data_IF_308487795780
#
_entry.id   IF_308487795780
#
_cell.length_a   1.000
_cell.length_b   1.000
_cell.length_c   1.000
_cell.angle_alpha   90.00
_cell.angle_beta   90.00
_cell.angle_gamma   90.00
#
_symmetry.space_group_name_H-M   'P 1'
#
loop_
_entity.id
_entity.type
_entity.pdbx_description
1 polymer ?
#
# COMPACT_ATOMS: atom_id res chain seq x y z
N UNK A 1 2.86 -12.48 7.13
CA UNK A 1 3.75 -12.15 6.65
C UNK A 1 3.53 -10.96 7.54
N UNK A 2 4.83 -10.53 8.20
CA UNK A 2 4.98 -9.28 9.25
C UNK A 2 5.16 -8.10 8.51
N UNK A 3 4.78 -7.17 7.67
CA UNK A 3 5.51 -6.38 6.96
C UNK A 3 6.06 -5.05 8.19
N UNK A 4 6.93 -4.52 8.40
CA UNK A 4 7.48 -3.36 9.38
C UNK A 4 6.06 -2.19 8.96
N UNK A 5 6.37 -1.48 10.24
CA UNK A 5 5.54 -0.16 10.21
C UNK A 5 6.02 0.95 9.13
N UNK A 6 5.52 1.26 7.78
CA UNK A 6 5.65 2.35 7.11
C UNK A 6 5.73 3.74 7.74
N UNK A 7 7.19 4.52 7.69
CA UNK A 7 7.39 5.67 8.81
C UNK A 7 7.77 6.54 7.06
N UNK A 8 6.87 7.93 6.94
CA UNK A 8 7.47 8.75 6.55
C UNK A 8 8.72 8.98 5.78
N UNK A 9 9.69 8.60 6.79
CA UNK A 9 11.12 8.69 6.07
C UNK A 9 11.49 7.69 5.41
N UNK A 10 10.75 6.71 5.22
CA UNK A 10 11.10 5.33 3.91
C UNK A 10 10.70 6.24 2.37
N UNK A 11 9.85 7.30 2.33
CA UNK A 11 9.88 7.44 1.12
C UNK A 11 10.97 8.82 0.72
N UNK A 12 12.10 9.17 1.93
CA UNK A 12 12.52 9.88 1.08
C UNK A 12 14.50 9.19 1.78
N UNK A 13 14.64 8.37 2.35
CA UNK A 13 15.36 6.96 2.19
C UNK A 13 15.68 6.56 0.85
N UNK A 14 17.08 5.75 0.53
CA UNK A 14 17.53 5.25 -0.02
C UNK A 14 18.21 3.75 0.73
N UNK A 15 17.51 2.85 1.16
CA UNK A 15 18.22 2.00 1.84
C UNK A 15 18.42 0.58 0.84
N UNK A 16 19.26 0.03 1.18
CA UNK A 16 20.09 -1.45 0.51
C UNK A 16 18.80 -2.67 0.79
N UNK A 17 18.03 -2.62 1.68
CA UNK A 17 17.38 -3.49 1.87
C UNK A 17 15.80 -2.76 1.36
N UNK A 18 14.46 -4.13 0.70
CA UNK A 18 13.40 -3.34 0.44
C UNK A 18 12.64 -2.63 1.84
N UNK A 19 12.37 -1.57 1.28
CA UNK A 19 11.48 -0.50 2.11
C UNK A 19 9.96 -1.57 2.54
N UNK A 20 9.78 -1.30 3.49
CA UNK A 20 8.43 -1.79 3.83
C UNK A 20 7.21 -1.60 3.43
N UNK A 21 7.02 -0.38 2.48
CA UNK A 21 6.08 0.50 1.53
C UNK A 21 6.23 -0.59 0.53
N UNK A 22 7.73 -0.99 -0.36
CA UNK A 22 8.17 -1.61 -1.37
C UNK A 22 7.17 -3.12 -1.06
N UNK A 23 7.54 -3.88 -0.31
CA UNK A 23 6.88 -4.86 0.04
C UNK A 23 5.49 -4.99 -0.08
N UNK A 24 5.27 -4.18 0.90
CA UNK A 24 3.81 -3.94 0.85
C UNK A 24 2.87 -3.35 -0.78
N UNK A 25 3.48 -2.98 -1.26
CA UNK A 25 3.13 -2.83 -3.52
C UNK A 25 3.23 -3.82 -3.98
N UNK A 26 4.55 -4.55 -3.93
CA UNK A 26 4.68 -6.01 -4.34
C UNK A 26 3.59 -7.10 -3.83
N UNK A 27 3.44 -6.98 -2.68
CA UNK A 27 2.18 -7.80 -2.03
C UNK A 27 1.02 -7.69 -2.66
N UNK A 28 -0.08 -6.34 -3.00
CA UNK A 28 -0.42 -5.90 -3.72
C UNK A 28 -0.90 -6.06 -4.99
N UNK A 29 0.48 -5.61 -5.53
CA UNK A 29 0.50 -6.42 -7.17
C UNK A 29 0.26 -7.98 -7.32
N UNK A 30 1.13 -8.69 -6.41
CA UNK A 30 0.80 -9.95 -6.37
C UNK A 30 -0.59 -10.64 -6.58
N UNK A 31 -1.43 -10.04 -5.33
CA UNK A 31 -2.42 -10.26 -5.19
C UNK A 31 -3.88 -10.02 -5.85
N UNK A 32 -3.31 -8.70 -6.41
CA UNK A 32 -4.13 -8.14 -7.42
C UNK A 32 -3.65 -9.17 -9.21
N UNK A 33 -3.45 -10.18 -9.27
CA UNK A 33 -3.16 -10.80 -10.32
C UNK A 33 -1.65 -10.83 -10.84
N UNK A 34 -1.20 -9.29 -10.50
CA UNK A 34 0.35 -8.79 -11.17
C UNK A 34 -0.14 -7.99 -12.75
N UNK A 35 1.10 -7.42 -12.93
CA UNK A 35 0.21 -6.82 -14.36
C UNK A 35 -0.64 -5.61 -14.27
N UNK A 36 -1.00 -5.29 -15.03
CA UNK A 36 -2.21 -4.43 -15.01
C UNK A 36 -3.28 -4.30 -13.96
N UNK A 37 -3.77 -5.59 -13.45
CA UNK A 37 -4.51 -5.69 -12.45
C UNK A 37 -4.00 -5.19 -10.96
N UNK A 38 -2.85 -5.78 -11.05
CA UNK A 38 -1.85 -5.95 -9.55
C UNK A 38 -1.73 -4.38 -9.44
N UNK A 39 -1.45 -3.46 -10.61
CA UNK A 39 -1.45 -2.00 -10.52
C UNK A 39 -2.73 -0.85 -10.08
N UNK A 40 -3.78 -1.47 -10.89
CA UNK A 40 -5.51 -0.78 -10.90
C UNK A 40 -5.45 -0.94 -8.98
N UNK A 41 -5.43 -2.94 -8.84
CA UNK A 41 -5.89 -3.15 -6.82
C UNK A 41 -4.78 -1.85 -6.30
N UNK A 42 -3.73 -2.36 -6.42
CA UNK A 42 -2.66 -1.01 -5.45
C UNK A 42 -3.07 0.04 -5.49
N UNK A 43 -3.35 1.08 -6.65
CA UNK A 43 -4.31 2.03 -6.85
C UNK A 43 -5.53 2.23 -6.14
N UNK A 44 -6.10 1.22 -5.92
CA UNK A 44 -8.03 1.14 -5.32
C UNK A 44 -7.39 1.05 -4.01
N UNK A 45 -6.37 0.36 -3.55
CA UNK A 45 -6.11 -0.11 -1.97
C UNK A 45 -5.33 1.08 -1.02
N UNK A 46 -4.37 1.46 -2.40
CA UNK A 46 -4.19 3.12 -1.61
C UNK A 46 -5.28 4.33 -1.39
N UNK A 47 -6.06 4.25 -2.86
CA UNK A 47 -7.35 5.79 -2.83
C UNK A 47 -8.53 5.21 -1.81
N UNK A 48 -8.76 3.49 -1.69
CA UNK A 48 -9.25 3.36 -0.37
C UNK A 48 -8.80 3.74 1.28
N UNK A 49 -7.50 3.39 1.38
CA UNK A 49 -6.85 3.87 2.41
C UNK A 49 -6.73 5.23 2.88
N UNK A 50 -7.30 5.95 2.03
CA UNK A 50 -7.01 7.81 1.81
C UNK A 50 -6.30 8.52 1.18
N UNK A 51 -5.16 7.66 0.23
CA UNK A 51 -4.27 7.93 -0.52
C UNK A 51 -5.02 8.82 -2.16
N UNK A 52 -5.60 10.02 -1.81
CA UNK A 52 -5.59 10.82 -3.22
C UNK A 52 -5.29 10.79 -4.14
N UNK A 53 -4.36 10.90 -3.99
CA UNK A 53 -2.66 11.09 -4.77
C UNK A 53 -2.42 10.05 -5.81
N UNK A 54 -3.18 8.51 -5.80
CA UNK A 54 -2.59 7.42 -6.37
C UNK A 54 -2.04 7.45 -8.12
N UNK A 55 -1.63 8.04 -8.12
CA UNK A 55 -0.99 8.57 -9.47
C UNK A 55 -0.31 9.58 -9.87
N UNK A 56 -0.55 10.55 -9.38
CA UNK A 56 -0.40 12.30 -9.61
C UNK A 56 1.20 12.69 -8.80
N UNK A 57 1.16 12.07 -7.87
CA UNK A 57 2.23 12.50 -6.88
C UNK A 57 3.33 11.60 -6.17
N UNK A 58 4.50 11.94 -6.49
CA UNK A 58 5.39 11.06 -5.78
C UNK A 58 5.18 11.15 -4.43
N UNK A 59 5.30 9.85 -3.46
CA UNK A 59 4.90 9.73 -2.04
C UNK A 59 6.06 10.16 -1.00
N UNK A 60 6.80 11.09 -1.76
CA UNK A 60 7.92 11.67 -1.09
C UNK A 60 7.30 13.37 -0.69
N UNK A 61 6.26 13.70 -1.57
CA UNK A 61 5.63 14.79 -1.44
C UNK A 61 4.20 14.85 -0.07
N UNK A 62 4.09 13.86 -0.05
CA UNK A 62 2.54 13.60 1.05
C UNK A 62 3.28 12.37 1.71
N UNK A 63 4.54 12.31 2.27
CA UNK A 63 5.01 11.28 2.91
C UNK A 63 4.47 10.51 4.24
N UNK A 64 3.57 11.54 5.08
CA UNK A 64 2.77 10.82 6.54
C UNK A 64 1.40 10.45 5.65
N UNK A 65 1.13 10.98 4.85
CA UNK A 65 -0.59 10.47 4.53
C UNK A 65 -0.43 9.17 3.56
N UNK A 66 0.70 8.71 2.60
CA UNK A 66 1.56 7.68 2.09
C UNK A 66 1.66 6.72 3.35
N UNK A 67 2.42 6.83 4.52
CA UNK A 67 2.49 5.90 5.44
C UNK A 67 1.53 5.52 6.01
N UNK A 68 0.43 6.30 6.24
CA UNK A 68 -0.25 6.19 7.06
C UNK A 68 -1.45 4.75 6.22
N UNK A 69 -1.76 5.72 4.74
CA UNK A 69 -2.47 4.90 3.86
C UNK A 69 -1.54 3.31 3.75
N UNK A 70 -0.63 3.28 3.28
CA UNK A 70 0.20 2.21 3.74
C UNK A 70 0.37 1.42 4.86
N UNK A 71 0.20 1.91 6.24
CA UNK A 71 -0.62 1.04 7.65
C UNK A 71 -1.74 0.96 7.50
N UNK A 72 -2.43 1.41 6.50
CA UNK A 72 -4.12 0.90 6.85
C UNK A 72 -3.96 -0.48 6.38
N UNK A 73 -3.41 -0.21 4.70
CA UNK A 73 -3.30 -1.99 3.75
C UNK A 73 -2.40 -2.60 4.72
N UNK A 74 -1.14 -2.60 5.60
CA UNK A 74 -0.92 -3.21 5.97
C UNK A 74 -1.68 -4.26 7.18
N UNK A 75 -2.37 -3.37 8.07
CA UNK A 75 -2.82 -3.96 8.95
C UNK A 75 -4.88 -4.85 7.96
N UNK A 76 -4.91 -4.50 7.19
CA UNK A 76 -5.44 -5.22 6.13
C UNK A 76 -5.04 -6.67 5.97
N UNK A 77 -4.16 -6.40 5.55
CA UNK A 77 -2.91 -7.83 5.23
C UNK A 77 -2.99 -8.50 6.21
N UNK A 78 -2.39 -7.83 7.33
CA UNK A 78 -2.46 -9.07 8.59
C UNK A 78 -4.11 -9.80 8.53
N UNK A 79 -5.52 -9.14 8.47
CA UNK A 79 -6.10 -9.60 8.83
C UNK A 79 -6.95 -10.52 7.46
N UNK A 80 -6.46 -10.24 6.20
CA UNK A 80 -6.95 -10.67 5.18
C UNK A 80 -5.91 -10.81 4.17
N UNK A 81 -5.46 -12.21 3.67
CA UNK A 81 -4.64 -12.10 2.40
C UNK A 81 -5.29 -11.93 1.33
N UNK A 82 -6.65 -12.12 1.30
CA UNK A 82 -7.51 -12.18 -0.01
C UNK A 82 -7.52 -11.00 -0.85
N UNK A 83 -7.29 -10.68 -2.18
CA UNK A 83 -7.17 -9.23 -2.80
C UNK A 83 -8.89 -8.50 -2.53
N UNK A 84 -9.59 -9.49 -2.86
CA UNK A 84 -11.49 -8.92 -2.65
C UNK A 84 -11.69 -8.74 -1.42
N UNK A 85 -11.49 -9.79 -0.14
CA UNK A 85 -11.69 -9.34 0.90
C UNK A 85 -11.06 -7.55 1.57
N UNK A 86 -9.71 -7.77 0.85
CA UNK A 86 -8.89 -6.67 1.64
C UNK A 86 -9.50 -5.01 1.01
N UNK A 87 -9.75 -5.16 -0.53
CA UNK A 87 -10.78 -4.10 -1.32
C UNK A 87 -12.12 -4.42 -0.50
N UNK A 88 -12.99 -5.12 -0.43
CA UNK A 88 -14.13 -4.61 0.19
C UNK A 88 -14.10 -4.38 1.66
N UNK A 89 -13.19 -5.01 2.10
CA UNK A 89 -13.11 -3.96 4.02
C UNK A 89 -12.55 -2.53 4.30
N UNK A 90 -11.97 -2.31 2.63
CA UNK A 90 -10.89 -1.04 2.47
C UNK A 90 -12.30 -0.27 1.99
N UNK A 91 -13.22 -0.11 1.26
CA UNK A 91 -14.55 0.34 1.01
C UNK A 91 -15.91 0.18 1.76
N UNK A 92 -16.11 -0.62 2.98
CA UNK A 92 -16.94 -0.44 3.80
C UNK A 92 -16.81 0.70 4.85
N UNK A 93 -15.50 0.96 4.36
CA UNK A 93 -14.84 2.39 6.13
C UNK A 93 -15.37 3.39 5.70
#
# INVERSE_FOLDING_TARGET
>A
MQFDEVIPDHFNIISRTPLPHVLIEQALMQLGGGGIEGTNFKRNALLSAGWKHASVVSYGKHPIEAAAAFNLVRAMLEVSQNPVEIMEKLQKK
#
